data_IF_984398492675
#
_entry.id   IF_984398492675
#
_cell.length_a   1.000
_cell.length_b   1.000
_cell.length_c   1.000
_cell.angle_alpha   90.00
_cell.angle_beta   90.00
_cell.angle_gamma   90.00
#
_symmetry.space_group_name_H-M   'P 1'
#
loop_
_entity.id
_entity.type
_entity.pdbx_description
1 polymer ?
#
# COMPACT_ATOMS: atom_id res chain seq x y z
N UNK A 1 16.29 4.90 -2.41
CA UNK A 1 15.44 4.37 -1.86
C UNK A 1 16.54 4.03 -0.49
N UNK A 2 16.44 4.25 0.73
CA UNK A 2 17.21 3.56 2.32
C UNK A 2 16.37 2.53 3.11
N UNK A 3 16.61 1.55 2.81
CA UNK A 3 15.30 0.63 3.60
C UNK A 3 16.34 0.63 5.07
N UNK A 4 17.34 0.84 5.13
CA UNK A 4 18.08 0.90 6.47
C UNK A 4 17.31 0.93 8.28
N UNK A 5 16.62 2.33 7.72
CA UNK A 5 15.38 2.85 8.62
C UNK A 5 14.39 1.95 8.75
N UNK A 6 13.76 1.33 8.11
CA UNK A 6 12.66 -0.04 8.54
C UNK A 6 13.47 -0.60 9.10
N UNK A 7 14.30 -1.41 9.60
CA UNK A 7 14.60 -2.27 10.31
C UNK A 7 15.04 -1.42 12.27
N UNK A 8 14.81 -0.40 12.21
CA UNK A 8 15.29 0.39 13.21
C UNK A 8 14.06 1.05 13.84
N UNK A 9 13.25 1.17 13.09
CA UNK A 9 11.71 1.14 13.21
C UNK A 9 10.82 0.50 14.57
N UNK A 10 9.90 1.11 15.40
CA UNK A 10 9.14 0.04 16.28
C UNK A 10 7.67 0.66 15.58
N UNK A 11 7.14 -0.22 14.40
CA UNK A 11 6.12 0.31 14.29
C UNK A 11 4.85 0.05 15.32
N UNK A 12 4.01 1.40 15.20
CA UNK A 12 2.63 1.16 15.96
C UNK A 12 1.80 0.14 15.67
N UNK A 13 1.80 -0.85 16.54
CA UNK A 13 0.53 -1.90 16.18
C UNK A 13 -0.43 -1.66 16.94
N UNK A 14 -2.02 -1.71 15.95
CA UNK A 14 -3.13 -1.66 16.50
C UNK A 14 -3.83 -3.50 16.93
N UNK A 15 -4.21 -2.88 18.28
CA UNK A 15 -5.72 -4.38 18.61
C UNK A 15 -6.69 -4.17 17.35
N UNK A 16 -6.91 -4.88 17.01
CA UNK A 16 -8.25 -4.98 15.87
C UNK A 16 -8.83 -6.85 16.39
N UNK A 17 -9.90 -7.05 16.09
CA UNK A 17 -10.70 -9.04 15.66
C UNK A 17 -10.71 -8.88 14.70
N UNK A 18 -10.08 -8.36 13.44
CA UNK A 18 -9.67 -8.69 12.13
C UNK A 18 -8.38 -8.18 11.73
N UNK A 19 -7.84 -9.51 11.91
CA UNK A 19 -6.17 -9.02 11.28
C UNK A 19 -5.80 -9.28 9.49
N UNK A 20 -5.23 -8.33 9.19
CA UNK A 20 -4.87 -8.58 7.97
C UNK A 20 -3.88 -7.92 7.41
N UNK A 21 -2.84 -8.60 6.52
CA UNK A 21 -1.46 -8.06 6.05
C UNK A 21 -1.21 -7.51 5.21
N UNK A 22 -0.31 -6.84 4.65
CA UNK A 22 0.42 -6.77 3.28
C UNK A 22 1.82 -6.31 2.86
N UNK A 23 2.06 -6.85 1.89
CA UNK A 23 3.23 -6.51 1.66
C UNK A 23 3.41 -5.67 0.70
N UNK A 24 4.01 -4.66 0.50
CA UNK A 24 4.85 -3.83 0.21
C UNK A 24 5.93 -4.26 -0.62
N UNK A 25 6.34 -4.33 -1.63
CA UNK A 25 7.39 -5.06 -2.61
C UNK A 25 8.10 -3.79 -3.12
N UNK A 26 9.39 -3.79 -2.43
CA UNK A 26 10.14 -2.78 -3.33
C UNK A 26 11.18 -3.36 -4.29
N UNK A 27 11.04 -2.70 -5.65
CA UNK A 27 12.00 -3.70 -6.86
C UNK A 27 13.04 -2.88 -7.21
N UNK A 28 14.15 -3.40 -7.08
CA UNK A 28 14.88 -2.39 -8.34
C UNK A 28 15.11 -3.04 -9.05
N UNK A 29 14.80 -2.34 -10.24
CA UNK A 29 14.41 -1.77 -11.65
C UNK A 29 15.73 -1.21 -12.21
N UNK A 30 16.86 -1.57 -13.07
CA UNK A 30 17.83 -0.69 -13.83
C UNK A 30 18.31 0.45 -12.90
N UNK A 31 18.26 -0.15 -11.53
CA UNK A 31 18.97 1.02 -10.53
C UNK A 31 18.07 1.73 -9.59
N UNK A 32 16.96 1.73 -10.05
CA UNK A 32 16.41 2.62 -9.78
C UNK A 32 14.93 1.64 -8.53
N UNK A 33 14.93 2.34 -7.58
CA UNK A 33 13.41 1.82 -6.85
C UNK A 33 12.31 1.80 -7.52
N UNK A 34 11.58 0.37 -7.32
CA UNK A 34 10.16 1.33 -7.40
C UNK A 34 9.06 0.47 -6.36
N UNK A 35 7.87 0.58 -6.49
CA UNK A 35 6.97 -0.45 -5.66
C UNK A 35 5.76 -1.03 -6.72
N UNK A 36 5.39 -2.13 -6.39
CA UNK A 36 4.68 -3.17 -6.88
C UNK A 36 3.28 -2.76 -6.12
N UNK A 37 2.28 -2.85 -7.23
CA UNK A 37 0.69 -2.54 -6.05
C UNK A 37 0.16 -3.71 -7.59
N UNK A 38 -0.85 -4.22 -6.79
CA UNK A 38 -2.31 -4.54 -7.65
C UNK A 38 -3.62 -3.52 -7.90
N UNK A 39 -4.19 -4.10 -9.23
CA UNK A 39 -5.02 -3.43 -9.31
C UNK A 39 -6.50 -4.01 -9.27
N UNK A 40 -7.20 -4.29 -8.23
CA UNK A 40 -8.20 -4.83 -7.73
C UNK A 40 -9.52 -4.93 -8.91
N UNK A 41 -9.87 -6.38 -9.65
CA UNK A 41 -10.57 -6.46 -10.46
C UNK A 41 -12.02 -6.05 -10.47
N UNK A 42 -12.51 -5.59 -11.26
CA UNK A 42 -13.77 -4.75 -11.52
C UNK A 42 -14.66 -5.53 -10.91
N UNK A 43 -15.19 -7.21 -10.75
CA UNK A 43 -16.03 -8.17 -10.69
C UNK A 43 -16.43 -8.38 -9.17
N UNK A 44 -15.55 -7.86 -8.43
CA UNK A 44 -15.11 -7.85 -6.97
C UNK A 44 -16.04 -6.78 -6.25
N UNK A 45 -17.15 -7.16 -5.22
CA UNK A 45 -18.03 -6.40 -4.88
C UNK A 45 -17.49 -5.32 -3.91
N UNK A 46 -16.37 -5.05 -3.56
CA UNK A 46 -16.12 -4.46 -2.46
C UNK A 46 -14.67 -3.50 -3.77
N UNK A 47 -14.39 -2.55 -3.21
CA UNK A 47 -13.41 -1.29 -3.92
C UNK A 47 -12.55 -1.98 -5.51
N UNK A 48 -13.84 -2.16 -6.28
CA UNK A 48 -12.89 -2.47 -7.75
C UNK A 48 -12.05 -1.29 -8.20
N UNK A 49 -11.38 -1.52 -9.36
CA UNK A 49 -10.48 -1.25 -9.86
C UNK A 49 -9.41 -0.12 -8.85
N UNK A 50 -9.68 -0.23 -7.30
CA UNK A 50 -8.45 0.21 -6.22
C UNK A 50 -7.17 -0.16 -6.18
N UNK A 51 -6.21 0.36 -6.38
CA UNK A 51 -4.39 0.45 -6.30
C UNK A 51 -4.52 -0.08 -4.89
N UNK A 52 -3.95 -1.58 -4.69
CA UNK A 52 -3.40 -2.09 -3.51
C UNK A 52 -2.26 -2.29 -3.52
N UNK A 53 -1.10 -2.81 -2.14
CA UNK A 53 -0.10 -3.49 -2.13
C UNK A 53 -0.78 -5.04 -1.81
N UNK A 54 0.05 -6.34 -2.39
CA UNK A 54 -0.67 -7.57 -2.37
C UNK A 54 -1.11 -7.62 -0.91
N UNK A 55 -2.11 -8.40 -0.75
CA UNK A 55 -2.59 -8.98 0.68
C UNK A 55 -3.90 -8.83 0.97
N UNK A 56 -4.28 -9.88 2.10
CA UNK A 56 -5.42 -10.03 2.07
C UNK A 56 -5.64 -10.26 4.31
N UNK A 57 -6.69 -10.59 4.96
CA UNK A 57 -6.83 -11.16 5.58
C UNK A 57 -6.26 -12.22 6.69
N UNK A 58 -6.20 -12.85 7.64
CA UNK A 58 -5.54 -13.34 8.05
C UNK A 58 -6.17 -14.99 8.23
N UNK A 59 -5.54 -15.77 7.72
CA UNK A 59 -6.12 -17.02 8.01
C UNK A 59 -5.66 -17.84 8.79
N UNK A 60 -6.33 -19.13 9.13
CA UNK A 60 -5.99 -20.10 10.55
C UNK A 60 -4.91 -20.68 10.07
N UNK A 61 -4.15 -20.95 8.92
CA UNK A 61 -2.99 -21.64 8.14
C UNK A 61 -1.83 -20.63 8.66
N UNK A 62 -1.87 -19.23 8.54
CA UNK A 62 -1.14 -18.56 8.66
C UNK A 62 -0.28 -18.25 9.76
N UNK A 63 0.63 -18.81 10.41
CA UNK A 63 1.19 -18.86 11.82
C UNK A 63 2.01 -17.56 12.35
N UNK A 64 2.53 -16.84 11.37
CA UNK A 64 2.47 -15.26 11.27
C UNK A 64 1.71 -14.34 10.41
N UNK A 65 1.45 -12.48 10.98
CA UNK A 65 1.10 -11.86 9.93
C UNK A 65 2.26 -11.79 8.56
N UNK A 66 3.83 -12.04 9.04
CA UNK A 66 4.40 -11.84 7.98
C UNK A 66 3.47 -13.19 6.90
N UNK A 67 3.42 -14.25 7.31
CA UNK A 67 3.31 -15.82 6.53
C UNK A 67 1.85 -15.14 5.51
N UNK A 68 0.79 -14.40 6.60
CA UNK A 68 -0.10 -14.46 6.08
C UNK A 68 -0.07 -12.79 4.26
N UNK A 69 0.85 -11.79 4.59
CA UNK A 69 1.21 -11.17 3.49
C UNK A 69 2.29 -11.78 2.52
N UNK A 70 2.70 -12.66 2.74
CA UNK A 70 3.64 -13.56 1.55
C UNK A 70 3.09 -14.68 0.66
N UNK A 71 1.67 -14.86 1.65
CA UNK A 71 0.75 -16.19 1.15
C UNK A 71 0.22 -15.10 -0.01
N UNK A 72 0.12 -14.42 0.24
CA UNK A 72 -1.27 -13.29 -0.77
C UNK A 72 -0.42 -13.00 -1.66
N UNK A 73 0.57 -12.56 -1.37
CA UNK A 73 1.78 -11.76 -2.50
C UNK A 73 1.78 -13.35 -3.49
N UNK A 74 1.89 -14.55 -3.03
CA UNK A 74 2.14 -15.89 -3.64
C UNK A 74 0.52 -16.05 -4.82
N UNK A 75 -0.23 -16.19 -3.95
CA UNK A 75 -1.78 -16.26 -4.44
C UNK A 75 -1.74 -15.08 -5.36
N UNK A 76 -1.86 -13.75 -5.26
CA UNK A 76 -2.34 -12.52 -6.26
C UNK A 76 -1.24 -12.35 -6.94
N UNK A 77 0.09 -12.62 -7.37
CA UNK A 77 0.98 -12.32 -8.15
C UNK A 77 1.79 -13.41 -8.72
N UNK A 78 1.82 -13.95 -7.53
CA UNK A 78 2.94 -15.52 -7.90
C UNK A 78 4.11 -15.22 -7.34
N UNK A 79 4.59 -14.11 -6.22
CA UNK A 79 6.01 -13.77 -5.34
C UNK A 79 5.87 -14.61 -4.34
N UNK A 80 6.70 -15.71 -4.61
CA UNK A 80 7.10 -16.41 -3.84
C UNK A 80 8.12 -16.26 -2.38
N UNK A 81 7.62 -16.57 -0.93
CA UNK A 81 7.98 -16.39 -0.04
C UNK A 81 9.40 -16.57 -0.15
N UNK A 82 10.26 -17.55 -1.19
CA UNK A 82 11.53 -17.54 -0.94
C UNK A 82 12.51 -16.53 -1.63
N UNK A 83 11.83 -16.28 -2.60
CA UNK A 83 12.87 -15.09 -3.00
C UNK A 83 12.20 -13.60 -2.55
N UNK A 84 11.26 -13.43 -1.24
CA UNK A 84 11.23 -12.19 -1.09
C UNK A 84 12.15 -11.72 0.09
N UNK A 85 13.02 -10.90 0.95
CA UNK A 85 13.80 -10.52 1.96
C UNK A 85 12.84 -9.35 2.56
N UNK A 86 12.03 -9.97 3.61
CA UNK A 86 11.05 -8.99 4.22
C UNK A 86 12.38 -7.55 5.28
N UNK A 87 12.53 -6.69 4.95
CA UNK A 87 13.50 -6.50 5.60
C UNK A 87 12.56 -5.14 6.62
N UNK A 88 11.48 -5.01 6.83
CA UNK A 88 10.91 -4.46 8.19
C UNK A 88 9.56 -4.23 7.45
N UNK A 89 8.46 -3.30 8.61
CA UNK A 89 7.19 -2.58 8.75
C UNK A 89 7.27 -1.65 9.06
N UNK A 90 6.31 -0.74 8.58
CA UNK A 90 5.59 0.84 8.87
C UNK A 90 4.45 0.26 9.38
N UNK A 91 3.90 1.40 10.21
CA UNK A 91 3.04 1.71 10.76
C UNK A 91 1.47 1.11 10.67
N UNK A 92 1.06 0.13 11.47
CA UNK A 92 -0.19 -0.81 10.93
C UNK A 92 -1.16 0.22 10.44
N UNK A 93 -2.13 0.29 9.72
CA UNK A 93 -3.11 1.62 9.33
C UNK A 93 -4.59 0.55 9.78
N UNK A 94 -5.69 1.44 9.93
CA UNK A 94 -7.56 1.09 10.42
C UNK A 94 -7.60 1.36 8.87
N UNK A 95 -8.68 -0.26 8.40
CA UNK A 95 -9.51 0.38 6.95
C UNK A 95 -10.51 0.86 7.25
N UNK A 96 -11.70 1.19 6.46
CA UNK A 96 -13.36 1.50 6.59
C UNK A 96 -13.89 0.28 7.25
N UNK A 97 -13.41 -1.27 6.85
CA UNK A 97 -13.91 -2.20 6.85
C UNK A 97 -13.05 -3.07 8.98
N UNK A 98 -12.60 -2.04 9.22
CA UNK A 98 -12.16 -2.33 10.71
C UNK A 98 -11.12 -3.26 10.94
N UNK A 99 -10.66 -3.50 9.62
CA UNK A 99 -9.21 -4.30 10.07
C UNK A 99 -8.06 -3.84 10.64
N UNK A 100 -7.47 -4.06 11.02
CA UNK A 100 -6.00 -3.39 11.54
C UNK A 100 -5.18 -4.18 10.50
N UNK A 101 -4.89 -3.59 9.60
CA UNK A 101 -3.74 -3.99 8.28
C UNK A 101 -2.38 -3.66 8.91
N UNK A 102 -1.82 -5.15 8.60
CA UNK A 102 -0.23 -4.60 8.97
C UNK A 102 0.47 -4.39 7.80
N UNK A 103 1.33 -3.42 7.30
CA UNK A 103 2.65 -3.77 5.94
C UNK A 103 3.70 -3.79 6.67
N UNK A 104 3.88 -4.75 5.62
CA UNK A 104 5.61 -5.31 5.97
C UNK A 104 6.19 -4.76 4.57
N UNK A 105 7.19 -4.36 4.52
CA UNK A 105 8.28 -3.92 3.64
C UNK A 105 9.22 -5.16 3.05
N UNK A 106 9.46 -5.42 1.69
CA UNK A 106 10.04 -6.87 1.38
C UNK A 106 11.04 -6.42 0.11
N UNK A 107 11.91 -6.78 -0.07
CA UNK A 107 12.92 -6.71 -1.67
C UNK A 107 12.85 -7.54 -1.91
N UNK A 108 11.81 -7.35 -3.36
CA UNK A 108 11.80 -8.56 -4.43
C UNK A 108 12.04 -8.38 -5.70
N UNK A 109 12.62 -9.69 -6.23
CA UNK A 109 13.63 -10.16 -7.80
C UNK A 109 12.63 -9.07 -8.72
N UNK A 110 13.54 -8.18 -9.80
CA UNK A 110 12.86 -7.50 -11.12
C UNK A 110 12.72 -8.68 -12.03
N UNK A 111 11.11 -8.92 -12.23
CA UNK A 111 10.94 -9.93 -13.21
C UNK A 111 9.54 -9.22 -13.70
N UNK A 112 9.25 -10.27 -14.56
CA UNK A 112 7.44 -10.23 -14.75
C UNK A 112 6.97 -10.59 -13.39
N UNK A 113 5.91 -10.01 -13.28
CA UNK A 113 4.91 -10.45 -12.01
C UNK A 113 3.03 -10.91 -12.89
N UNK A 114 2.41 -12.20 -13.03
CA UNK A 114 1.33 -12.67 -13.42
C UNK A 114 0.09 -12.46 -12.39
N UNK A 115 -0.87 -11.44 -12.86
CA UNK A 115 -1.95 -11.69 -11.76
C UNK A 115 -2.55 -12.99 -11.64
N UNK A 116 -3.34 -13.47 -10.26
CA UNK A 116 -4.59 -13.91 -10.76
C UNK A 116 -5.50 -13.40 -10.77
N UNK A 117 -6.12 -13.51 -12.07
CA UNK A 117 -7.08 -12.92 -12.56
C UNK A 117 -8.64 -12.92 -11.80
N UNK A 118 -8.83 -13.78 -10.77
CA UNK A 118 -9.67 -14.10 -10.34
C UNK A 118 -9.81 -12.68 -8.97
N UNK A 119 -8.61 -12.33 -9.03
CA UNK A 119 -8.28 -11.45 -7.80
C UNK A 119 -7.98 -10.21 -8.10
N UNK A 120 -6.99 -10.24 -9.19
CA UNK A 120 -6.32 -9.15 -10.05
C UNK A 120 -6.68 -8.72 -11.14
N UNK A 121 -6.76 -7.46 -11.25
CA UNK A 121 -6.92 -7.10 -13.12
C UNK A 121 -5.69 -7.21 -13.28
N UNK A 122 -4.99 -6.33 -12.70
CA UNK A 122 -3.33 -5.78 -13.18
C UNK A 122 -2.42 -5.64 -12.57
N UNK A 123 -1.46 -5.72 -12.69
CA UNK A 123 -0.40 -5.76 -11.62
C UNK A 123 0.61 -4.36 -11.97
N UNK A 124 1.07 -3.12 -11.37
CA UNK A 124 1.50 -1.83 -11.64
C UNK A 124 2.91 -1.80 -10.78
N UNK A 125 4.16 -1.71 -11.59
CA UNK A 125 5.30 -1.78 -11.01
C UNK A 125 5.79 0.06 -11.02
N UNK A 126 5.90 0.76 -9.99
CA UNK A 126 5.49 2.11 -10.28
C UNK A 126 6.84 2.74 -9.81
N UNK A 127 7.52 3.80 -10.24
CA UNK A 127 8.97 4.39 -9.76
C UNK A 127 8.84 5.10 -8.19
N UNK A 128 9.52 4.77 -7.78
CA UNK A 128 10.01 5.78 -6.44
C UNK A 128 10.16 6.91 -6.47
N UNK A 129 11.03 7.48 -7.76
CA UNK A 129 11.41 8.58 -8.33
C UNK A 129 9.96 9.25 -8.59
N UNK A 130 9.15 8.70 -9.85
CA UNK A 130 7.45 9.22 -10.09
C UNK A 130 6.68 9.44 -9.10
N UNK A 131 6.66 8.55 -7.88
CA UNK A 131 6.37 8.57 -7.07
C UNK A 131 6.45 9.71 -5.99
N UNK A 132 7.73 10.33 -5.87
CA UNK A 132 8.33 11.13 -5.07
C UNK A 132 8.38 12.32 -6.03
N UNK A 133 7.86 12.69 -7.26
CA UNK A 133 8.30 13.94 -8.07
C UNK A 133 6.47 14.46 -7.74
N UNK A 134 6.57 16.14 -6.79
CA UNK A 134 5.38 16.99 -6.63
C UNK A 134 4.45 17.05 -7.62
N UNK A 135 4.72 17.00 -8.39
CA UNK A 135 3.73 16.84 -9.85
C UNK A 135 2.91 15.67 -9.75
N UNK A 136 3.21 14.35 -9.33
CA UNK A 136 2.30 13.65 -9.40
C UNK A 136 1.50 13.28 -7.90
N UNK A 137 1.92 13.85 -6.80
CA UNK A 137 1.06 13.80 -5.69
C UNK A 137 0.68 15.01 -5.37
N UNK A 138 -1.00 14.72 -4.92
CA UNK A 138 -1.77 15.59 -4.39
C UNK A 138 -2.57 15.24 -2.85
N UNK A 139 -3.30 15.85 -1.73
CA UNK A 139 -3.59 15.66 -0.93
C UNK A 139 -4.96 16.02 -0.53
N UNK A 140 -5.92 15.62 -0.33
CA UNK A 140 -7.22 16.62 0.51
C UNK A 140 -7.50 16.28 1.73
N UNK A 141 -8.38 16.86 2.77
CA UNK A 141 -8.54 17.10 4.04
C UNK A 141 -9.94 16.64 3.45
N UNK A 142 -10.51 15.62 4.38
CA UNK A 142 -12.25 15.18 4.62
C UNK A 142 -12.35 15.62 5.92
N UNK A 143 -13.86 16.32 5.65
CA UNK A 143 -14.14 16.76 7.07
C UNK A 143 -15.61 15.99 7.47
N UNK A 144 -15.83 15.89 8.79
CA UNK A 144 -17.02 15.39 9.15
C UNK A 144 -17.36 13.59 8.92
N UNK A 145 -16.39 12.91 8.59
CA UNK A 145 -16.60 11.88 8.23
C UNK A 145 -17.21 10.84 9.66
N UNK A 146 -18.40 10.30 9.82
CA UNK A 146 -19.30 9.85 10.38
C UNK A 146 -18.11 8.81 11.71
N UNK A 147 -17.64 8.46 11.22
CA UNK A 147 -16.79 7.00 11.59
C UNK A 147 -15.27 7.56 11.87
N UNK A 148 -14.52 8.38 10.80
CA UNK A 148 -12.98 8.54 11.17
C UNK A 148 -12.81 10.29 11.25
N UNK A 149 -13.86 11.10 11.45
CA UNK A 149 -13.62 12.83 11.80
C UNK A 149 -13.19 13.02 10.33
N UNK A 150 -12.68 13.81 10.72
CA UNK A 150 -11.68 15.29 9.83
C UNK A 150 -10.19 14.50 9.53
N UNK A 151 -10.03 13.43 8.05
CA UNK A 151 -9.05 12.96 7.88
C UNK A 151 -8.11 13.41 6.53
N UNK A 152 -7.13 12.95 6.40
CA UNK A 152 -6.20 13.63 5.12
C UNK A 152 -5.95 12.39 4.23
N UNK A 153 -6.50 12.28 2.92
CA UNK A 153 -6.72 11.88 1.79
C UNK A 153 -5.63 11.60 1.37
N UNK A 154 -4.57 10.93 0.50
CA UNK A 154 -3.32 11.15 -0.17
C UNK A 154 -3.54 10.62 -1.71
N UNK A 155 -2.97 11.37 -2.81
CA UNK A 155 -3.20 10.55 -3.73
C UNK A 155 -1.95 10.74 -4.64
N UNK A 156 -1.53 9.79 -5.09
CA UNK A 156 -0.22 9.14 -6.29
C UNK A 156 -0.86 9.14 -7.54
N UNK A 157 -0.60 10.04 -8.67
CA UNK A 157 -0.95 9.93 -9.96
C UNK A 157 0.54 9.75 -11.05
N UNK A 158 0.85 7.82 -11.15
CA UNK A 158 1.53 7.82 -11.87
C UNK A 158 1.45 6.94 -12.90
N UNK A 159 1.92 7.02 -13.88
CA UNK A 159 1.64 6.39 -15.13
C UNK A 159 0.08 5.98 -15.81
N UNK A 160 -0.62 6.82 -15.58
CA UNK A 160 -2.08 6.42 -15.13
C UNK A 160 -2.75 5.91 -14.19
N UNK A 161 -1.96 5.43 -12.96
CA UNK A 161 -2.48 5.01 -12.13
C UNK A 161 -2.86 5.74 -11.20
N UNK A 162 -3.70 5.69 -9.67
CA UNK A 162 -4.14 6.64 -9.02
C UNK A 162 -3.68 5.76 -7.22
N UNK A 163 -3.12 5.45 -6.65
CA UNK A 163 -2.80 5.10 -5.43
C UNK A 163 -3.27 6.27 -4.20
N UNK A 164 -4.23 5.71 -3.62
CA UNK A 164 -4.75 6.91 -2.89
C UNK A 164 -5.52 5.69 -1.68
N UNK A 165 -6.08 6.28 -0.77
CA UNK A 165 -6.96 5.80 0.20
C UNK A 165 -5.77 5.03 1.17
N UNK A 166 -6.29 4.23 1.77
CA UNK A 166 -5.21 3.43 3.15
C UNK A 166 -3.98 3.07 2.31
N UNK A 167 -3.79 2.37 1.19
CA UNK A 167 -2.49 2.19 0.42
C UNK A 167 -1.73 3.97 0.19
N UNK A 168 -2.41 4.62 -0.26
CA UNK A 168 -1.61 6.19 -0.13
C UNK A 168 -1.21 6.63 0.82
N UNK A 169 -1.92 6.34 2.01
CA UNK A 169 -1.41 6.52 3.63
C UNK A 169 -0.23 5.69 3.68
N UNK A 170 -0.39 4.56 3.44
CA UNK A 170 0.89 3.10 3.68
C UNK A 170 1.95 3.81 2.73
N UNK A 171 2.11 4.91 1.52
CA UNK A 171 2.84 4.85 1.04
C UNK A 171 3.78 5.72 1.07
N UNK A 172 2.62 7.40 1.73
CA UNK A 172 3.51 8.28 2.37
C UNK A 172 4.27 7.89 3.53
N UNK A 173 3.63 7.28 4.43
CA UNK A 173 4.49 6.34 5.72
C UNK A 173 5.75 5.84 5.47
N UNK A 174 5.97 4.84 4.12
CA UNK A 174 7.24 4.30 3.98
C UNK A 174 8.25 5.23 2.64
N UNK A 175 7.46 5.82 2.57
CA UNK A 175 8.19 7.50 1.50
C UNK A 175 9.16 7.97 2.22
N UNK A 176 8.39 8.52 3.27
CA UNK A 176 9.16 9.69 4.17
C UNK A 176 10.17 9.12 5.24
N UNK A 177 10.00 7.55 5.52
CA UNK A 177 10.95 6.90 6.03
C UNK A 177 12.33 6.56 5.60
N UNK A 178 12.09 6.44 4.16
CA UNK A 178 13.19 5.45 3.13
C UNK A 178 13.71 6.46 1.94
N UNK A 179 13.03 7.32 2.41
CA UNK A 179 13.66 8.54 1.24
C UNK A 179 13.85 10.01 2.04
N UNK A 180 14.18 10.93 0.97
CA UNK A 180 14.19 12.25 1.41
C UNK A 180 12.95 12.96 1.16
N UNK A 181 11.57 12.41 0.62
CA UNK A 181 10.39 13.16 0.35
C UNK A 181 9.61 13.12 1.55
N UNK A 182 9.39 14.29 1.61
CA UNK A 182 8.12 14.50 2.74
C UNK A 182 6.70 15.21 2.05
N UNK A 183 5.73 14.52 2.68
CA UNK A 183 4.04 15.11 2.48
C UNK A 183 4.29 16.57 2.42
N UNK A 184 3.44 17.54 1.69
CA UNK A 184 3.49 18.77 2.05
C UNK A 184 2.55 18.90 3.04
N UNK A 185 2.99 19.94 4.20
CA UNK A 185 2.15 20.02 5.15
C UNK A 185 0.97 20.29 5.20
N UNK A 186 0.52 21.29 4.08
CA UNK A 186 -0.76 21.35 3.92
C UNK A 186 -1.52 20.87 2.88
N UNK A 187 -3.36 20.26 2.81
CA UNK A 187 -3.68 19.55 1.93
C UNK A 187 -4.07 20.64 0.81
N UNK A 188 -4.37 20.31 -0.73
CA UNK A 188 -4.35 20.76 -1.66
C UNK A 188 -5.67 21.10 -1.45
N UNK A 189 -6.92 20.48 -1.09
CA UNK A 189 -7.84 21.03 -0.80
C UNK A 189 -8.62 20.63 0.51
N UNK A 190 -9.81 21.12 0.70
CA UNK A 190 -11.11 20.62 1.83
C UNK A 190 -11.83 20.46 1.37
N UNK A 191 -12.83 19.23 1.74
CA UNK A 191 -13.87 18.66 1.18
C UNK A 191 -14.61 17.62 2.09
N UNK A 192 -16.43 17.98 1.67
CA UNK A 192 -16.89 17.30 2.38
C UNK A 192 -16.81 15.91 2.48
N UNK A 193 -17.43 14.36 3.94
CA UNK A 193 -17.40 13.71 4.22
C UNK A 193 -17.94 12.91 2.44
N UNK A 194 -18.78 13.31 1.59
CA UNK A 194 -19.12 12.62 0.31
C UNK A 194 -18.50 13.45 -0.50
N UNK A 195 -17.36 13.71 -0.69
CA UNK A 195 -17.19 13.81 -1.88
C UNK A 195 -16.62 12.64 -2.51
N UNK A 196 -16.63 12.35 -4.10
CA UNK A 196 -16.42 11.42 -5.10
C UNK A 196 -15.18 10.77 -4.68
N UNK A 197 -14.87 9.83 -5.12
CA UNK A 197 -13.36 8.79 -4.80
C UNK A 197 -13.08 8.64 -6.45
N UNK A 198 -12.03 9.10 -6.38
CA UNK A 198 -10.97 8.28 -7.81
C UNK A 198 -11.74 7.16 -7.85
N UNK A 199 -12.59 6.60 -9.46
CA UNK A 199 -12.85 5.51 -9.76
C UNK A 199 -12.02 4.76 -10.43
#
# INVERSE_FOLDING_TARGET
MDLSGLRRHKPRSLAGRREAAVLAPVIARRGDAHLLFTKRAAHLGEHPGQMSFPGGGREPIDRTLTDTALREADEEVGMRSDEVDVVGRIDDTRTSSKYAVRPFVGVAPDREYVPDESEVAEVAILSVDALTDPANYESERRIGHPEYGDHRVHYFHVDGYTVWGVTGQMVVQLLERTTDWRAPAEPDRVVGADAELPI
#
